data_IF_343569189963
#
_entry.id   IF_343569189963
#
_cell.length_a   1.000
_cell.length_b   1.000
_cell.length_c   1.000
_cell.angle_alpha   90.00
_cell.angle_beta   90.00
_cell.angle_gamma   90.00
#
_symmetry.space_group_name_H-M   'P 1'
#
loop_
_entity.id
_entity.type
_entity.pdbx_description
1 polymer ?
#
# COMPACT_ATOMS: atom_id res chain seq x y z
N UNK A 1 -4.13 46.65 18.20
CA UNK A 1 -4.48 45.95 17.14
C UNK A 1 -3.24 44.95 16.36
N UNK A 2 -2.04 45.31 16.96
CA UNK A 2 -0.36 44.64 16.58
C UNK A 2 -0.77 43.40 17.44
N UNK A 3 -0.97 43.49 18.24
CA UNK A 3 -0.67 42.59 19.80
C UNK A 3 -1.60 41.27 20.04
N UNK A 4 -2.92 41.46 19.25
CA UNK A 4 -3.60 40.57 18.67
C UNK A 4 -3.42 40.35 17.58
N UNK A 5 -2.78 40.07 16.71
CA UNK A 5 -2.37 39.64 15.65
C UNK A 5 -0.88 38.61 15.79
N UNK A 6 -0.30 39.00 16.74
CA UNK A 6 0.83 37.88 16.98
C UNK A 6 0.51 36.58 18.19
N UNK A 7 -1.04 36.79 18.97
CA UNK A 7 -1.32 36.05 19.83
C UNK A 7 -2.36 34.90 18.95
N UNK A 8 -2.63 35.39 18.17
CA UNK A 8 -3.76 35.01 16.65
C UNK A 8 -2.13 33.80 15.47
N UNK A 9 -1.09 34.38 15.38
CA UNK A 9 -0.53 33.77 14.81
C UNK A 9 0.54 32.53 15.75
N UNK A 10 0.75 32.90 17.01
CA UNK A 10 1.00 31.88 17.96
C UNK A 10 0.10 31.31 18.55
N UNK A 11 -1.30 30.98 18.17
CA UNK A 11 -1.98 30.01 18.96
C UNK A 11 -2.24 29.25 17.34
N UNK A 12 -2.05 29.55 16.44
CA UNK A 12 -1.87 28.82 15.08
C UNK A 12 -0.99 27.65 15.14
N UNK A 13 0.17 28.19 15.28
CA UNK A 13 1.32 27.66 15.79
C UNK A 13 1.56 26.46 16.71
N UNK A 14 0.80 26.77 17.51
CA UNK A 14 0.47 25.64 19.03
C UNK A 14 -0.70 24.44 18.97
N UNK A 15 -1.07 25.30 17.78
CA UNK A 15 -2.58 24.08 17.52
C UNK A 15 -1.88 23.09 16.03
N UNK A 16 -0.66 23.47 15.45
CA UNK A 16 -0.21 22.41 14.41
C UNK A 16 0.27 21.24 14.80
N UNK A 17 1.37 21.26 16.06
CA UNK A 17 1.86 20.04 16.39
C UNK A 17 1.27 18.80 16.69
N UNK A 18 -0.06 19.05 16.76
CA UNK A 18 -1.04 18.13 17.03
C UNK A 18 -1.60 17.22 15.77
N UNK A 19 -1.96 18.29 15.16
CA UNK A 19 -2.43 17.48 14.09
C UNK A 19 -1.39 16.71 13.16
N UNK A 20 -0.29 17.52 13.04
CA UNK A 20 0.78 16.82 12.50
C UNK A 20 1.30 15.02 13.24
N UNK A 21 1.16 15.09 14.22
CA UNK A 21 1.23 13.64 15.45
C UNK A 21 0.19 12.55 15.06
N UNK A 22 -1.11 13.59 14.58
CA UNK A 22 -2.37 12.49 14.07
C UNK A 22 -1.77 11.58 13.06
N UNK A 23 -1.45 12.47 11.75
CA UNK A 23 -1.22 11.97 10.62
C UNK A 23 -0.08 10.85 10.74
N UNK A 24 0.86 10.73 11.57
CA UNK A 24 2.17 10.42 11.51
C UNK A 24 2.09 8.89 11.85
N UNK A 25 0.93 8.91 13.17
CA UNK A 25 0.57 7.12 13.68
C UNK A 25 -0.11 6.79 12.66
N UNK A 26 -1.13 7.26 11.90
CA UNK A 26 -1.95 6.75 11.11
C UNK A 26 -0.99 6.32 9.65
N UNK A 27 -0.02 7.14 9.31
CA UNK A 27 1.16 6.71 8.41
C UNK A 27 2.45 5.74 8.47
N UNK A 28 2.28 5.89 9.82
CA UNK A 28 2.90 4.28 10.29
C UNK A 28 2.50 3.05 10.53
N UNK A 29 1.20 2.98 10.05
CA UNK A 29 0.29 2.12 10.50
C UNK A 29 -0.16 1.23 8.93
N UNK A 30 0.06 2.07 7.86
CA UNK A 30 -0.25 2.17 6.49
C UNK A 30 0.54 1.17 5.39
N UNK A 31 1.76 0.93 5.81
CA UNK A 31 2.82 0.35 4.89
C UNK A 31 3.89 -0.79 5.73
N UNK A 32 3.11 -1.44 6.73
CA UNK A 32 3.85 -1.78 8.05
C UNK A 32 3.74 -3.12 7.23
N UNK A 33 2.88 -3.77 6.44
CA UNK A 33 2.65 -4.92 6.24
C UNK A 33 3.92 -5.10 4.69
N UNK A 34 3.83 -4.40 3.93
CA UNK A 34 4.68 -3.89 2.87
C UNK A 34 6.53 -4.02 3.45
N UNK A 35 6.54 -3.59 4.11
CA UNK A 35 7.70 -3.65 4.62
C UNK A 35 8.16 -4.85 5.39
N UNK A 36 7.46 -5.55 6.20
CA UNK A 36 7.59 -7.33 6.77
C UNK A 36 7.79 -8.21 5.38
N UNK A 37 6.58 -8.21 4.24
CA UNK A 37 6.55 -8.91 3.10
C UNK A 37 8.07 -8.52 2.42
N UNK A 38 8.45 -7.80 2.63
CA UNK A 38 9.55 -7.36 1.11
C UNK A 38 11.01 -7.83 1.89
N UNK A 39 11.55 -7.71 3.24
CA UNK A 39 11.93 -8.31 4.29
C UNK A 39 12.01 -9.37 4.29
N UNK A 40 10.61 -10.60 4.39
CA UNK A 40 10.80 -11.75 4.32
C UNK A 40 11.30 -12.47 2.69
N UNK A 41 10.68 -12.10 1.65
CA UNK A 41 11.16 -12.09 0.15
C UNK A 41 12.78 -11.90 0.29
N UNK A 42 13.18 -10.44 0.43
CA UNK A 42 14.46 -10.72 0.65
C UNK A 42 15.71 -11.19 1.17
N UNK A 43 14.87 -11.95 2.40
CA UNK A 43 15.61 -12.80 3.13
C UNK A 43 15.88 -14.48 2.98
N UNK A 44 14.14 -14.49 2.68
CA UNK A 44 14.13 -16.18 2.35
C UNK A 44 13.29 -16.78 1.06
N UNK A 45 12.92 -16.16 -0.10
CA UNK A 45 12.26 -15.94 -1.32
C UNK A 45 13.50 -17.17 -1.56
N UNK A 46 13.46 -18.12 -2.38
CA UNK A 46 14.92 -19.17 -2.37
C UNK A 46 15.58 -19.01 -3.81
N UNK A 47 14.23 -18.60 -5.07
CA UNK A 47 14.94 -18.18 -6.55
C UNK A 47 15.27 -16.78 -6.48
N UNK A 48 16.48 -16.23 -6.04
CA UNK A 48 16.93 -14.57 -6.24
C UNK A 48 17.10 -14.23 -7.30
N UNK A 49 17.21 -14.65 -8.51
CA UNK A 49 16.94 -14.43 -9.69
C UNK A 49 15.71 -14.36 -10.62
N UNK A 50 14.43 -14.98 -9.65
CA UNK A 50 13.24 -14.78 -9.76
C UNK A 50 12.49 -12.94 -9.44
N UNK A 51 13.30 -12.72 -8.68
CA UNK A 51 13.19 -11.36 -7.78
C UNK A 51 13.39 -10.08 -8.79
N UNK A 52 12.65 -9.71 -9.36
CA UNK A 52 12.59 -8.59 -10.45
C UNK A 52 11.77 -7.52 -9.95
N UNK A 53 13.07 -6.75 -9.22
CA UNK A 53 11.70 -5.52 -8.51
C UNK A 53 11.37 -4.68 -8.98
N UNK A 54 11.53 -3.97 -9.94
CA UNK A 54 11.15 -3.26 -11.01
C UNK A 54 9.26 -3.68 -11.81
N UNK A 55 9.61 -5.05 -12.65
CA UNK A 55 8.33 -5.93 -12.44
C UNK A 55 7.35 -5.97 -11.43
N UNK A 56 7.79 -6.45 -10.03
CA UNK A 56 6.93 -6.17 -8.61
C UNK A 56 6.06 -5.15 -8.83
N UNK A 57 6.50 -4.03 -8.56
CA UNK A 57 6.31 -2.62 -8.70
C UNK A 57 5.03 -2.24 -9.67
N UNK A 58 5.58 -2.60 -11.17
CA UNK A 58 4.23 -2.83 -11.73
C UNK A 58 3.45 -3.41 -11.57
N UNK A 59 3.29 -4.83 -11.93
CA UNK A 59 2.49 -5.41 -11.10
C UNK A 59 1.59 -5.19 -9.90
N UNK A 60 2.24 -4.79 -8.84
CA UNK A 60 1.59 -4.05 -7.87
C UNK A 60 0.72 -2.63 -8.24
N UNK A 61 1.30 -2.01 -9.07
CA UNK A 61 0.56 -0.66 -9.36
C UNK A 61 -0.58 -0.78 -10.38
N UNK A 62 -0.15 -1.81 -11.56
CA UNK A 62 -1.49 -2.52 -12.48
C UNK A 62 -2.68 -3.34 -11.47
N UNK A 63 -2.05 -3.93 -10.25
CA UNK A 63 -3.53 -4.16 -9.48
C UNK A 63 -3.71 -3.31 -8.33
N UNK A 64 -3.47 -2.21 -8.10
CA UNK A 64 -3.59 -0.94 -7.52
C UNK A 64 -4.65 -0.16 -8.44
N UNK A 65 -4.77 -0.06 -9.71
CA UNK A 65 -5.46 0.53 -10.23
C UNK A 65 -6.79 -0.48 -10.75
N UNK A 66 -6.81 -2.16 -10.62
CA UNK A 66 -7.89 -2.79 -10.70
C UNK A 66 -8.93 -2.94 -9.98
N UNK A 67 -8.47 -2.48 -8.04
CA UNK A 67 -9.54 -2.88 -7.27
C UNK A 67 -9.53 -1.13 -6.47
N UNK A 68 -9.16 -0.33 -7.34
CA UNK A 68 -9.23 0.85 -6.73
C UNK A 68 -10.13 2.02 -7.61
N UNK A 69 -11.43 1.77 -7.98
CA UNK A 69 -11.79 2.64 -9.40
C UNK A 69 -11.24 4.02 -9.62
N UNK A 70 -11.36 4.69 -8.70
CA UNK A 70 -10.60 6.20 -8.17
C UNK A 70 -9.73 6.53 -9.07
N UNK A 71 -8.70 5.53 -8.62
CA UNK A 71 -7.13 5.19 -9.07
C UNK A 71 -6.93 5.13 -10.81
N UNK A 72 -6.38 5.93 -11.31
CA UNK A 72 -5.35 5.21 -12.99
C UNK A 72 -4.07 5.10 -12.69
N UNK A 73 -3.12 4.10 -13.18
CA UNK A 73 -2.07 4.37 -13.43
C UNK A 73 -1.57 3.86 -14.60
N UNK A 74 -0.75 5.08 -15.24
CA UNK A 74 -0.17 5.48 -16.81
C UNK A 74 1.00 5.27 -16.55
N UNK A 75 1.96 4.42 -17.56
CA UNK A 75 3.28 4.08 -18.00
C UNK A 75 3.48 4.82 -19.47
N UNK A 76 3.75 5.88 -19.81
CA UNK A 76 4.10 7.05 -20.84
C UNK A 76 4.96 6.34 -21.51
N UNK A 77 5.72 5.73 -21.39
CA UNK A 77 7.08 5.52 -21.93
C UNK A 77 7.27 3.64 -21.75
N UNK A 78 6.24 2.96 -21.63
CA UNK A 78 6.06 1.81 -20.88
C UNK A 78 6.24 1.64 -19.71
N UNK A 79 6.42 -0.41 -19.22
CA UNK A 79 6.10 -0.28 -18.05
C UNK A 79 8.29 -0.43 -17.84
N UNK A 80 8.43 -0.51 -18.98
CA UNK A 80 10.44 -0.51 -18.83
C UNK A 80 10.65 0.67 -18.44
N UNK A 81 9.59 1.87 -19.05
CA UNK A 81 10.43 3.07 -18.70
C UNK A 81 11.06 3.51 -17.27
N UNK A 82 10.86 5.37 -17.37
CA UNK A 82 11.62 5.91 -16.25
C UNK A 82 10.98 6.47 -15.38
N UNK A 83 9.40 6.46 -15.72
CA UNK A 83 8.64 6.88 -14.76
C UNK A 83 6.97 5.74 -14.89
N UNK A 84 6.55 7.05 -13.69
CA UNK A 84 5.14 6.36 -13.74
C UNK A 84 4.04 7.23 -13.72
N UNK A 85 3.08 7.46 -14.25
CA UNK A 85 1.97 8.25 -13.58
C UNK A 85 0.55 7.91 -12.69
N UNK A 86 0.40 8.74 -11.81
CA UNK A 86 -0.75 7.97 -10.43
C UNK A 86 -1.93 8.88 -10.77
N UNK A 87 -3.05 8.74 -11.13
CA UNK A 87 -4.12 9.69 -10.81
C UNK A 87 -5.22 9.62 -10.05
N UNK A 88 -5.81 10.15 -9.22
CA UNK A 88 -6.66 9.88 -8.67
C UNK A 88 -7.14 11.26 -8.09
N UNK A 89 -9.11 10.81 -8.61
CA UNK A 89 -10.07 11.74 -8.50
C UNK A 89 -9.87 13.08 -9.00
N UNK A 90 -9.48 13.17 -9.86
CA UNK A 90 -8.66 14.51 -10.77
C UNK A 90 -7.22 15.07 -10.62
N UNK A 91 -6.52 14.58 -9.55
CA UNK A 91 -4.91 14.63 -9.11
C UNK A 91 -4.36 13.84 -9.76
N UNK A 92 -2.99 14.57 -9.93
CA UNK A 92 -2.13 13.87 -10.85
C UNK A 92 -0.78 13.68 -10.38
N UNK A 93 0.12 12.62 -10.04
CA UNK A 93 1.29 12.79 -9.90
C UNK A 93 2.49 11.78 -10.31
N UNK A 94 3.44 12.05 -10.76
CA UNK A 94 4.43 11.30 -11.68
C UNK A 94 5.52 10.82 -10.47
N UNK A 95 5.41 9.83 -10.65
CA UNK A 95 7.07 9.10 -10.19
C UNK A 95 8.04 8.29 -10.66
N UNK A 96 9.46 8.51 -10.42
CA UNK A 96 10.20 7.92 -11.06
C UNK A 96 10.61 6.45 -10.60
N UNK A 97 10.51 5.93 -11.19
CA UNK A 97 10.87 4.40 -11.51
C UNK A 97 12.65 3.94 -12.10
N UNK A 98 13.40 4.68 -12.85
CA UNK A 98 14.55 4.60 -13.30
C UNK A 98 15.69 4.00 -12.70
N UNK A 99 15.53 3.75 -11.05
CA UNK A 99 16.59 3.41 -10.29
C UNK A 99 15.91 1.94 -9.52
N UNK A 100 14.61 1.68 -9.88
CA UNK A 100 14.56 0.89 -8.84
C UNK A 100 14.76 -0.64 -9.09
N UNK A 101 15.67 -1.51 -8.63
CA UNK A 101 16.82 -2.52 -8.54
C UNK A 101 17.07 -3.05 -7.42
N UNK A 102 16.24 -2.89 -6.21
CA UNK A 102 15.74 -3.61 -5.35
C UNK A 102 14.80 -3.27 -4.24
N UNK A 103 14.20 -3.87 -3.16
CA UNK A 103 12.99 -3.97 -2.87
C UNK A 103 12.65 -3.01 -1.96
N UNK A 104 14.05 -2.32 -1.65
CA UNK A 104 13.42 -1.64 -0.62
C UNK A 104 13.22 -0.04 -1.31
N UNK A 105 13.75 0.06 -2.28
CA UNK A 105 13.47 0.95 -3.60
C UNK A 105 11.81 0.92 -3.92
N UNK A 106 11.25 -0.26 -4.05
CA UNK A 106 9.99 -0.79 -4.25
C UNK A 106 8.50 -0.47 -3.03
N UNK A 107 9.45 -0.62 -1.90
CA UNK A 107 8.74 -0.28 -0.87
C UNK A 107 8.57 1.01 -0.66
N UNK A 108 9.60 1.66 -1.07
CA UNK A 108 9.38 3.59 -1.03
C UNK A 108 8.91 4.03 -1.95
N UNK A 109 8.78 3.50 -3.35
CA UNK A 109 7.54 3.87 -4.14
C UNK A 109 6.18 3.59 -3.61
N UNK A 110 6.12 2.53 -3.48
CA UNK A 110 4.79 2.04 -2.83
C UNK A 110 4.30 3.34 -1.79
N UNK A 111 4.98 3.28 -0.90
CA UNK A 111 4.87 4.28 0.44
C UNK A 111 4.77 5.54 -0.55
N UNK A 112 5.53 6.41 -1.29
CA UNK A 112 4.94 7.18 -1.88
C UNK A 112 3.64 7.81 -2.98
N UNK A 113 3.35 6.26 -3.36
CA UNK A 113 1.81 6.23 -3.98
C UNK A 113 1.05 5.90 -3.10
N UNK A 114 0.61 5.66 -1.86
CA UNK A 114 -0.22 5.56 -0.95
C UNK A 114 0.03 6.50 -0.63
N UNK A 115 0.98 7.35 0.04
CA UNK A 115 0.79 8.57 0.36
C UNK A 115 -0.01 9.49 0.02
N UNK A 116 0.52 9.59 -1.88
CA UNK A 116 -0.47 10.65 -2.51
C UNK A 116 -1.93 9.62 -2.72
N UNK A 117 -2.00 8.86 -3.22
CA UNK A 117 -3.65 8.65 -3.37
C UNK A 117 -4.12 8.63 -1.74
N UNK A 118 -3.79 8.00 -0.70
CA UNK A 118 -4.69 8.15 0.26
C UNK A 118 -6.32 9.33 1.09
N UNK A 119 -5.19 10.36 0.86
CA UNK A 119 -6.00 11.84 1.16
C UNK A 119 -6.66 12.10 0.26
N UNK A 120 -7.09 11.12 -1.21
CA UNK A 120 -7.74 11.85 -2.10
C UNK A 120 -8.81 10.54 -2.45
N UNK A 121 -8.98 9.49 -1.62
CA UNK A 121 -9.95 8.46 -1.88
C UNK A 121 -10.70 9.24 -1.08
N UNK A 122 -11.88 8.78 -1.69
CA UNK A 122 -13.27 9.66 -1.58
C UNK A 122 -14.42 8.65 -0.72
N UNK A 123 -14.08 6.91 -1.13
CA UNK A 123 -14.97 6.02 -0.91
C UNK A 123 -14.12 5.57 0.71
N UNK A 124 -15.25 5.82 1.36
CA UNK A 124 -15.06 5.21 2.96
C UNK A 124 -15.07 4.23 3.52
N UNK A 125 -15.60 3.38 2.58
CA UNK A 125 -15.53 1.72 2.97
C UNK A 125 -14.23 0.52 2.28
N UNK A 126 -13.35 1.28 1.47
CA UNK A 126 -12.43 1.67 1.33
C UNK A 126 -10.98 1.10 2.51
N UNK A 127 -10.26 -0.06 2.59
CA UNK A 127 -9.60 -0.20 3.90
C UNK A 127 -8.18 -0.34 3.18
N UNK A 128 -7.79 1.20 3.60
CA UNK A 128 -5.90 0.84 2.71
C UNK A 128 -5.45 -0.41 3.09
N UNK A 129 -5.13 -0.86 4.02
CA UNK A 129 -4.87 -2.45 4.58
C UNK A 129 -5.42 -3.44 3.60
N UNK A 130 -6.49 -3.17 3.28
CA UNK A 130 -7.17 -4.45 2.45
C UNK A 130 -6.59 -4.26 0.92
N UNK A 131 -6.24 -2.52 0.61
CA UNK A 131 -5.74 -2.53 -0.94
C UNK A 131 -4.13 -3.01 -0.65
N UNK A 132 -3.64 -2.59 0.51
CA UNK A 132 -1.96 -3.29 0.88
C UNK A 132 -1.44 -4.30 0.82
N UNK A 133 -2.59 -5.47 1.40
CA UNK A 133 -2.73 -6.84 0.77
C UNK A 133 -2.50 -7.53 -0.49
N UNK A 134 -4.15 -7.03 -1.15
CA UNK A 134 -3.83 -7.32 -2.85
C UNK A 134 -3.16 -6.69 -3.79
N UNK A 135 -2.44 -5.86 -3.24
CA UNK A 135 -1.38 -4.80 -3.78
C UNK A 135 -0.03 -5.92 -3.74
N UNK A 136 0.23 -6.62 -2.57
CA UNK A 136 1.22 -7.18 -2.22
C UNK A 136 0.95 -8.47 -3.02
N UNK A 137 -0.62 -9.09 -2.54
CA UNK A 137 -0.80 -10.64 -3.32
C UNK A 137 -0.21 -10.87 -5.02
N UNK A 138 -0.70 -9.77 -5.07
CA UNK A 138 -0.43 -9.63 -6.93
C UNK A 138 1.37 -9.04 -7.20
N UNK A 139 1.91 -8.62 -6.35
CA UNK A 139 3.43 -8.49 -6.43
C UNK A 139 4.47 -9.94 -5.77
N UNK A 140 4.05 -11.04 -5.36
CA UNK A 140 4.22 -12.04 -4.49
C UNK A 140 4.23 -13.12 -5.76
N UNK A 141 3.07 -12.94 -6.35
CA UNK A 141 2.21 -13.61 -7.61
C UNK A 141 3.45 -13.42 -8.91
N UNK A 142 3.88 -11.99 -8.72
CA UNK A 142 4.87 -12.18 -10.58
C UNK A 142 6.20 -12.84 -9.74
N UNK A 143 6.19 -13.43 -8.49
CA UNK A 143 7.64 -14.67 -8.76
C UNK A 143 7.45 -15.94 -9.08
N UNK A 144 6.20 -16.46 -8.53
CA UNK A 144 6.08 -17.68 -8.44
C UNK A 144 4.42 -17.76 -8.81
N UNK A 145 3.68 -18.73 -9.23
CA UNK A 145 2.14 -18.71 -9.24
C UNK A 145 1.47 -19.65 -7.96
N UNK A 146 3.03 -19.57 -6.57
CA UNK A 146 2.48 -20.01 -5.72
C UNK A 146 2.91 -19.56 -4.44
N UNK A 147 3.40 -18.12 -4.58
CA UNK A 147 3.74 -17.18 -3.57
C UNK A 147 2.69 -16.54 -3.50
N UNK A 148 2.27 -16.17 -2.08
CA UNK A 148 1.36 -15.52 -1.78
C UNK A 148 1.03 -15.02 -0.63
N UNK A 149 -0.23 -14.11 0.17
CA UNK A 149 -0.15 -13.41 1.31
C UNK A 149 -1.61 -13.98 1.68
N UNK A 150 -1.68 -14.57 2.47
CA UNK A 150 -2.81 -14.90 3.89
C UNK A 150 -3.28 -14.33 4.64
N UNK A 151 -4.27 -13.04 4.20
CA UNK A 151 -4.80 -12.25 5.23
C UNK A 151 -5.32 -12.77 6.48
N UNK A 152 -5.68 -12.51 7.54
CA UNK A 152 -5.75 -12.41 8.80
C UNK A 152 -7.18 -13.03 9.22
N UNK A 153 -8.16 -12.62 8.12
CA UNK A 153 -9.47 -13.13 7.29
C UNK A 153 -9.35 -14.66 7.31
N UNK A 154 -8.80 -14.46 6.45
CA UNK A 154 -8.95 -16.31 5.61
C UNK A 154 -7.78 -16.95 7.05
N UNK A 155 -6.81 -16.61 7.48
CA UNK A 155 -6.02 -17.37 7.83
C UNK A 155 -7.05 -17.77 9.02
N UNK A 156 -7.94 -16.92 9.65
CA UNK A 156 -9.09 -17.25 10.60
C UNK A 156 -9.97 -17.90 10.29
N UNK A 157 -10.50 -17.98 9.12
CA UNK A 157 -11.35 -18.87 8.23
C UNK A 157 -10.66 -20.46 8.01
N UNK A 158 -9.30 -20.86 7.76
CA UNK A 158 -8.92 -21.50 7.59
C UNK A 158 -8.47 -22.44 8.45
N UNK A 159 -8.36 -21.62 9.84
CA UNK A 159 -8.10 -22.72 11.02
C UNK A 159 -9.63 -22.86 11.70
N UNK A 160 -10.53 -21.86 11.41
CA UNK A 160 -11.39 -22.96 11.88
C UNK A 160 -12.02 -23.63 11.14
N UNK A 161 -11.99 -24.19 9.78
CA UNK A 161 -11.79 -25.31 8.74
C UNK A 161 -11.47 -26.48 9.43
N UNK A 162 -10.06 -25.95 9.67
CA UNK A 162 -8.82 -27.15 9.88
C UNK A 162 -8.92 -27.54 11.67
N UNK A 163 -9.72 -26.97 12.74
CA UNK A 163 -10.07 -27.29 13.85
C UNK A 163 -11.56 -28.21 14.05
N UNK A 164 -12.21 -28.18 12.80
CA UNK A 164 -13.18 -29.43 12.93
C UNK A 164 -14.29 -28.66 14.15
N UNK A 165 -14.75 -27.54 14.73
CA UNK A 165 -15.01 -26.75 15.45
C UNK A 165 -16.63 -26.63 14.35
N UNK A 166 -17.47 -27.49 13.63
CA UNK A 166 -18.67 -26.52 12.87
C UNK A 166 -19.86 -26.27 13.63
N UNK A 167 -19.80 -25.55 14.33
CA UNK A 167 -20.98 -24.79 15.02
C UNK A 167 -22.01 -25.02 13.98
N UNK A 168 -22.48 -26.34 13.60
CA UNK A 168 -23.91 -26.67 13.15
C UNK A 168 -25.04 -26.59 14.30
N UNK A 169 -26.21 -25.69 13.81
CA UNK A 169 -27.27 -25.78 14.29
C UNK A 169 -27.70 -27.41 13.79
N UNK A 170 -27.59 -28.48 15.06
CA UNK A 170 -28.06 -29.58 14.73
C UNK A 170 -29.89 -29.93 14.43
N UNK A 171 -29.79 -30.03 12.85
CA UNK A 171 -30.86 -30.79 12.58
C UNK A 171 -31.00 -31.98 12.61
N UNK A 172 -31.62 -32.52 13.28
CA UNK A 172 -31.78 -34.07 13.57
C UNK A 172 -33.26 -34.26 12.64
#
# INVERSE_FOLDING_TARGET
VLTAILALSAYIFILSPSLLNLDRNAKADSLNITNVVMQYVKRYYVDKSAVHPKAMLVEGLNRLEQIVDQVLVDFPDGEDGATFEVQVTGEKATFDMSGVNDLDLVTSKLEQVFEFITPHLTDNDLKISDIEYAVLDQMLMSLDQHSGIITPQIYKEFMIETEGSFGGLGIV
#
